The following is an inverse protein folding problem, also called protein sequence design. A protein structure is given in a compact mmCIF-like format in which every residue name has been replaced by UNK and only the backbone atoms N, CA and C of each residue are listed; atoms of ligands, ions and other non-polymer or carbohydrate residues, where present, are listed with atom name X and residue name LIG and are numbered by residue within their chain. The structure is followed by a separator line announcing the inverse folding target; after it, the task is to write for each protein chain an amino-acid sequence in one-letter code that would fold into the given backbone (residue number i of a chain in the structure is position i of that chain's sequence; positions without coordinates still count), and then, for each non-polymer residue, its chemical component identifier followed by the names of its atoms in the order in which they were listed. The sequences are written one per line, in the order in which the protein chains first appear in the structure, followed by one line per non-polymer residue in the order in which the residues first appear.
data_IF_207565820378
#
_entry.id   IF_207565820378
#
_cell.length_a   1.000
_cell.length_b   1.000
_cell.length_c   1.000
_cell.angle_alpha   90.00
_cell.angle_beta   90.00
_cell.angle_gamma   90.00
#
_symmetry.space_group_name_H-M   'P 1'
#
loop_
_entity.id
_entity.type
_entity.pdbx_description
1 polymer ?
#
# COMPACT_ATOMS: atom_id res chain seq x y z
N UNK A 1 -6.50 3.64 5.65
CA UNK A 1 -5.28 3.55 4.09
C UNK A 1 -6.44 4.98 3.09
N UNK A 2 -5.95 6.31 3.50
CA UNK A 2 -6.41 7.23 2.44
C UNK A 2 -5.88 6.99 1.06
N UNK A 3 -6.74 6.44 0.48
CA UNK A 3 -5.98 5.73 -1.24
C UNK A 3 -6.21 7.24 -1.74
N UNK A 4 -4.88 7.65 -2.19
CA UNK A 4 -4.73 9.02 -2.88
C UNK A 4 -5.70 9.20 -3.85
N UNK A 5 -6.08 10.90 -3.45
CA UNK A 5 -7.18 11.07 -4.15
C UNK A 5 -6.62 11.64 -5.69
N UNK A 6 -5.73 11.71 -6.54
CA UNK A 6 -5.84 12.07 -7.86
C UNK A 6 -4.79 10.34 -8.66
N UNK A 7 -5.61 9.92 -9.24
CA UNK A 7 -4.47 8.23 -9.90
C UNK A 7 -3.57 9.06 -11.28
N UNK A 8 -2.45 8.37 -10.85
CA UNK A 8 -1.23 8.52 -11.89
C UNK A 8 -1.50 7.95 -13.47
N UNK A 9 -2.05 6.88 -13.38
CA UNK A 9 -2.15 6.11 -14.58
C UNK A 9 -3.81 5.27 -14.50
N UNK A 10 -4.71 5.00 -15.36
CA UNK A 10 -5.35 4.35 -15.44
C UNK A 10 -5.99 3.30 -16.58
N UNK A 11 -6.87 2.39 -16.37
CA UNK A 11 -7.42 1.56 -18.05
C UNK A 11 -8.61 1.52 -17.47
N UNK A 12 -9.38 0.86 -18.59
CA UNK A 12 -10.84 0.47 -18.20
C UNK A 12 -10.66 -0.94 -16.87
N UNK A 13 -9.73 -1.53 -16.58
CA UNK A 13 -9.70 -2.32 -15.71
C UNK A 13 -8.90 -2.21 -14.47
N UNK A 14 -8.12 -1.25 -14.10
CA UNK A 14 -7.17 -0.97 -13.56
C UNK A 14 -7.13 0.56 -13.36
N UNK A 15 -6.77 0.60 -11.71
CA UNK A 15 -6.40 2.21 -11.40
C UNK A 15 -5.00 1.94 -10.49
N UNK A 16 -3.77 3.24 -11.21
CA UNK A 16 -2.95 3.10 -10.30
C UNK A 16 -2.34 4.19 -9.72
N UNK A 17 -1.97 4.39 -8.74
CA UNK A 17 -1.44 5.47 -8.08
C UNK A 17 0.02 5.51 -8.12
N UNK A 18 0.42 6.70 -7.78
CA UNK A 18 2.10 6.84 -7.13
C UNK A 18 2.07 7.60 -5.67
N UNK A 19 2.88 7.17 -5.02
CA UNK A 19 3.15 7.32 -3.79
C UNK A 19 4.33 7.54 -3.27
N UNK A 20 4.57 8.05 -2.32
CA UNK A 20 5.67 7.95 -1.31
C UNK A 20 5.51 6.95 -0.74
N UNK A 21 6.89 6.09 -0.77
CA UNK A 21 6.77 4.41 0.97
C UNK A 21 6.89 4.58 1.81
N UNK A 22 7.08 6.21 1.94
CA UNK A 22 7.15 6.60 3.47
C UNK A 22 5.58 6.87 4.10
N UNK A 23 4.76 7.40 3.50
CA UNK A 23 3.06 8.08 3.47
C UNK A 23 2.72 6.41 3.47
N UNK A 24 3.02 5.60 2.69
CA UNK A 24 2.35 3.97 2.55
C UNK A 24 3.02 2.96 4.24
N UNK A 25 4.09 3.23 4.29
CA UNK A 25 4.75 3.08 6.02
C UNK A 25 4.00 3.41 6.83
N UNK A 26 3.40 4.97 6.73
CA UNK A 26 3.15 5.29 8.41
C UNK A 26 1.60 5.02 8.19
N UNK A 27 1.20 4.91 6.74
CA UNK A 27 -0.63 4.48 7.20
C UNK A 27 -0.33 2.92 6.93
N UNK A 28 0.18 2.10 7.11
CA UNK A 28 0.59 0.86 7.78
C UNK A 28 0.21 0.81 9.10
N UNK A 29 1.45 1.27 9.99
CA UNK A 29 1.27 1.59 11.24
C UNK A 29 0.65 2.40 11.67
N UNK A 30 -0.68 3.64 11.52
CA UNK A 30 -1.37 4.12 11.95
C UNK A 30 -2.50 2.52 11.87
N UNK A 31 -2.84 2.25 10.54
CA UNK A 31 -3.78 1.49 11.27
C UNK A 31 -4.06 -0.12 11.57
N UNK A 32 -2.44 -0.32 11.52
CA UNK A 32 -2.42 -1.90 11.72
C UNK A 32 -1.51 -2.02 13.14
N UNK A 33 -0.77 -0.99 13.63
CA UNK A 33 -0.33 -1.29 14.76
C UNK A 33 -0.77 -1.55 16.37
N UNK A 34 -1.56 -1.35 16.60
CA UNK A 34 -3.09 -2.02 17.48
C UNK A 34 -3.63 -2.71 17.30
N UNK A 35 -3.50 -3.74 16.26
CA UNK A 35 -4.53 -4.74 16.05
C UNK A 35 -3.60 -5.69 16.09
N UNK A 36 -4.35 -6.98 17.09
CA UNK A 36 -3.80 -8.33 16.68
C UNK A 36 -4.64 -8.51 15.20
N UNK A 37 -3.94 -7.94 14.51
CA UNK A 37 -4.32 -9.27 12.92
C UNK A 37 -4.07 -9.93 12.68
N UNK A 38 -5.27 -11.32 12.66
CA UNK A 38 -4.75 -12.48 12.44
C UNK A 38 -4.23 -12.40 10.73
N UNK A 39 -3.10 -12.86 10.31
CA UNK A 39 -1.73 -12.65 9.60
C UNK A 39 -2.88 -13.59 8.83
N UNK A 40 -3.64 -13.25 8.27
CA UNK A 40 -4.35 -14.27 6.85
C UNK A 40 -3.69 -14.08 6.02
N UNK A 41 -3.44 -14.52 5.14
CA UNK A 41 -2.16 -14.51 3.70
C UNK A 41 -2.70 -13.57 2.61
N UNK A 42 -2.92 -12.19 3.33
CA UNK A 42 -3.30 -10.81 2.31
C UNK A 42 -1.82 -10.78 2.30
N UNK A 43 -1.85 -10.20 0.98
CA UNK A 43 -0.53 -9.60 -0.07
C UNK A 43 -0.30 -8.65 0.77
N UNK A 44 -1.01 -7.25 1.33
CA UNK A 44 -0.43 -6.72 1.94
C UNK A 44 0.56 -6.58 3.51
N UNK A 45 0.20 -7.44 4.03
CA UNK A 45 0.85 -7.86 5.25
C UNK A 45 2.46 -8.69 5.03
N UNK A 46 2.20 -9.42 4.29
CA UNK A 46 3.50 -10.00 3.30
C UNK A 46 4.41 -8.70 2.58
N UNK A 47 3.74 -8.30 1.68
CA UNK A 47 4.28 -7.19 1.20
C UNK A 47 5.10 -6.00 2.05
N UNK A 48 4.35 -5.74 3.67
CA UNK A 48 5.19 -4.82 4.56
C UNK A 48 6.09 -5.78 5.42
N UNK A 49 5.74 -6.73 5.71
CA UNK A 49 6.61 -7.71 6.68
C UNK A 49 8.07 -7.87 5.55
N UNK A 50 7.86 -7.93 4.53
CA UNK A 50 9.21 -8.22 3.28
C UNK A 50 9.75 -7.08 2.58
N UNK A 51 9.35 -5.64 3.19
CA UNK A 51 9.60 -4.67 2.46
C UNK A 51 10.17 -3.69 3.51
N UNK A 52 9.59 -3.69 4.37
CA UNK A 52 9.21 -2.71 5.70
C UNK A 52 10.63 -1.69 5.58
N UNK A 53 11.62 -1.96 5.66
CA UNK A 53 12.70 -1.44 5.85
C UNK A 53 13.13 -0.12 4.96
N UNK A 54 12.99 -1.25 3.87
CA UNK A 54 12.80 -0.42 2.48
C UNK A 54 11.69 0.77 2.31
N UNK A 55 10.60 0.75 3.06
CA UNK A 55 9.31 1.46 3.13
C UNK A 55 9.84 2.72 3.78
N UNK A 56 10.93 2.78 5.03
CA UNK A 56 11.43 3.76 5.70
C UNK A 56 12.62 4.65 5.05
N UNK A 57 12.97 4.35 3.60
CA UNK A 57 13.60 4.68 2.82
C UNK A 57 12.64 5.52 1.71
N UNK A 58 12.97 7.13 1.88
CA UNK A 58 11.60 7.75 1.14
C UNK A 58 11.85 7.52 -0.51
N UNK A 59 11.12 6.89 -0.94
CA UNK A 59 10.84 6.17 -2.22
C UNK A 59 9.86 6.37 -3.52
N UNK A 60 9.65 6.47 -4.46
CA UNK A 60 8.29 6.75 -5.05
C UNK A 60 8.05 4.86 -5.08
N UNK A 61 6.67 4.90 -5.01
CA UNK A 61 5.85 3.21 -5.10
C UNK A 61 5.08 3.50 -6.19
N UNK A 62 4.68 2.83 -6.04
CA UNK A 62 3.39 2.33 -7.75
C UNK A 62 2.27 1.23 -6.78
N UNK A 63 1.29 1.93 -6.41
CA UNK A 63 -0.24 1.22 -5.90
C UNK A 63 -1.00 1.24 -7.16
N UNK A 64 -0.92 -0.48 -7.63
CA UNK A 64 -2.15 -0.59 -8.31
C UNK A 64 -3.47 -1.22 -8.32
N UNK A 65 -4.77 -1.11 -8.52
CA UNK A 65 -5.63 -1.77 -7.75
C UNK A 65 -6.32 -2.05 -9.36
N UNK A 66 -7.31 -3.31 -9.37
CA UNK A 66 -7.59 -4.26 -10.15
C UNK A 66 -9.12 -4.26 -10.15
N UNK A 67 -10.33 -4.22 -10.85
CA UNK A 67 -11.26 -4.23 -10.92
C UNK A 67 -11.82 -5.93 -10.55
N UNK A 68 -11.89 -6.45 -9.46
CA UNK A 68 -12.25 -8.10 -9.39
C UNK A 68 -13.35 -8.06 -10.35
N UNK A 69 -13.39 -9.10 -11.65
CA UNK A 69 -14.48 -9.61 -12.08
C UNK A 69 -15.23 -10.30 -11.36
#
# INVERSE_FOLDING_TARGET
MSIYKIPWSFTENEVVYLSRTSNFYNDYINVFANQKVQLGNSDVHSFFNKYGDKLKDDNWMLIKLRVKK
#
